data_IF_469909225636
#
_entry.id   IF_469909225636
#
_cell.length_a   1.000
_cell.length_b   1.000
_cell.length_c   1.000
_cell.angle_alpha   90.00
_cell.angle_beta   90.00
_cell.angle_gamma   90.00
#
_symmetry.space_group_name_H-M   'P 1'
#
loop_
_entity.id
_entity.type
_entity.pdbx_description
1 polymer ?
#
# COMPACT_ATOMS: atom_id res chain seq x y z
N UNK A 1 5.85 16.13 -11.51
CA UNK A 1 6.72 17.55 -10.92
C UNK A 1 7.48 16.91 -9.78
N UNK A 2 8.92 17.45 -10.05
CA UNK A 2 10.12 17.34 -9.04
C UNK A 2 8.99 17.58 -7.95
N UNK A 3 9.84 16.57 -6.35
CA UNK A 3 9.91 16.44 -5.40
C UNK A 3 10.96 17.73 -4.88
N UNK A 4 10.73 18.80 -4.19
CA UNK A 4 11.83 19.73 -3.63
C UNK A 4 11.85 19.25 -2.41
N UNK A 5 13.13 19.12 -1.72
CA UNK A 5 13.16 19.07 -0.11
C UNK A 5 13.66 20.03 0.44
N UNK A 6 13.34 20.98 1.02
CA UNK A 6 13.84 22.06 1.87
C UNK A 6 14.37 22.24 3.23
N UNK A 7 15.45 23.08 3.92
CA UNK A 7 15.48 23.53 5.23
C UNK A 7 15.16 25.41 5.27
N UNK A 8 14.53 25.37 6.14
CA UNK A 8 13.96 26.77 6.63
C UNK A 8 14.38 27.04 8.01
N UNK A 9 14.94 28.19 8.02
CA UNK A 9 14.74 28.54 9.70
C UNK A 9 13.82 30.07 9.84
N UNK A 10 12.71 29.69 10.95
CA UNK A 10 11.43 30.51 11.43
C UNK A 10 12.46 32.04 11.76
N UNK A 11 12.35 33.26 10.83
CA UNK A 11 12.47 34.09 11.24
C UNK A 11 12.62 35.11 12.46
N UNK A 12 11.75 34.49 13.12
CA UNK A 12 10.88 34.50 14.50
C UNK A 12 11.37 34.28 15.91
N UNK A 13 11.81 32.73 15.95
CA UNK A 13 12.23 31.88 17.18
C UNK A 13 13.75 31.13 16.51
N UNK A 14 13.78 31.42 15.26
CA UNK A 14 15.24 30.91 14.98
C UNK A 14 15.33 29.27 14.68
N UNK A 15 14.35 28.52 14.56
CA UNK A 15 14.10 27.50 14.95
C UNK A 15 13.85 26.48 13.46
N UNK A 16 14.94 25.18 13.12
CA UNK A 16 15.05 25.09 11.78
C UNK A 16 13.88 23.90 11.71
N UNK A 17 13.53 23.89 10.57
CA UNK A 17 12.25 23.23 9.63
C UNK A 17 12.71 22.42 8.32
N UNK A 18 12.49 21.54 8.63
CA UNK A 18 12.47 20.67 6.71
C UNK A 18 11.51 19.90 6.93
N UNK A 19 10.99 20.50 5.62
CA UNK A 19 10.03 20.00 4.79
C UNK A 19 10.08 19.78 2.76
N UNK A 20 8.84 19.19 2.70
CA UNK A 20 8.90 18.68 1.18
C UNK A 20 7.87 19.68 0.49
N UNK A 21 8.04 20.10 -0.60
CA UNK A 21 6.81 20.55 -1.61
C UNK A 21 7.16 19.60 -2.93
N UNK A 22 6.49 19.61 -3.67
CA UNK A 22 5.80 19.69 -5.09
C UNK A 22 6.06 20.99 -5.93
N UNK A 23 7.14 20.46 -7.03
CA UNK A 23 7.03 22.48 -7.18
C UNK A 23 7.57 22.06 -8.40
N UNK A 24 6.89 23.30 -9.72
CA UNK A 24 7.84 23.02 -10.94
C UNK A 24 9.33 23.63 -10.94
N UNK A 25 9.35 24.90 -10.10
CA UNK A 25 10.71 25.33 -10.20
C UNK A 25 10.98 25.51 -8.78
N UNK A 26 12.35 25.30 -8.38
CA UNK A 26 12.99 26.08 -7.29
C UNK A 26 12.54 27.41 -6.64
N UNK A 27 12.48 28.31 -8.05
CA UNK A 27 11.50 29.55 -7.41
C UNK A 27 10.32 29.73 -6.79
N UNK A 28 9.59 28.71 -7.52
CA UNK A 28 8.12 28.53 -6.80
C UNK A 28 8.26 28.11 -5.27
N UNK A 29 9.28 27.24 -5.09
CA UNK A 29 9.63 26.67 -3.16
C UNK A 29 9.83 28.09 -2.87
N UNK A 30 10.68 28.88 -3.37
CA UNK A 30 11.84 29.92 -2.45
C UNK A 30 10.64 30.93 -2.25
N UNK A 31 9.41 30.79 -2.80
CA UNK A 31 8.45 31.97 -3.11
C UNK A 31 7.39 31.53 -1.90
N UNK A 32 7.24 30.44 -1.51
CA UNK A 32 6.63 29.96 -0.76
C UNK A 32 6.95 29.87 0.68
N UNK A 33 8.61 29.51 0.76
CA UNK A 33 9.36 29.90 1.92
C UNK A 33 9.24 31.36 2.53
N UNK A 34 9.07 31.85 1.42
CA UNK A 34 9.43 33.71 2.32
C UNK A 34 7.88 34.34 2.23
N UNK A 35 6.94 33.60 1.66
CA UNK A 35 5.36 34.24 1.97
C UNK A 35 5.46 33.53 3.52
N UNK A 36 5.96 32.59 3.84
CA UNK A 36 5.75 31.94 5.40
C UNK A 36 6.44 32.47 6.42
N UNK A 37 7.26 33.52 6.06
CA UNK A 37 8.35 34.26 6.63
C UNK A 37 9.35 33.34 7.10
N UNK A 38 9.54 32.49 6.60
CA UNK A 38 11.22 31.73 6.48
C UNK A 38 11.87 31.89 5.99
N UNK A 39 13.08 31.70 6.19
CA UNK A 39 14.15 31.88 5.56
C UNK A 39 15.14 30.91 5.03
N UNK A 40 15.29 30.64 3.83
CA UNK A 40 15.90 29.18 2.92
C UNK A 40 16.93 29.15 3.40
N UNK A 41 17.52 28.18 4.10
CA UNK A 41 18.74 27.58 4.65
C UNK A 41 19.12 26.46 3.11
N UNK A 42 18.35 25.82 2.86
CA UNK A 42 19.23 24.74 2.00
C UNK A 42 17.70 24.19 1.22
N UNK A 43 18.20 23.99 -0.28
CA UNK A 43 16.84 23.75 -1.27
C UNK A 43 17.81 22.50 -2.04
N UNK A 44 17.43 21.32 -1.51
CA UNK A 44 17.94 20.59 -3.08
C UNK A 44 16.33 19.88 -3.75
N UNK A 45 16.28 19.35 -5.04
CA UNK A 45 15.65 18.64 -5.44
C UNK A 45 15.92 16.91 -4.93
N UNK A 46 14.73 16.70 -4.13
CA UNK A 46 14.91 15.48 -3.74
C UNK A 46 15.15 14.27 -4.78
N UNK A 47 15.82 13.53 -4.51
CA UNK A 47 16.37 12.48 -5.83
C UNK A 47 15.18 12.25 -6.04
N UNK A 48 14.83 12.04 -7.36
CA UNK A 48 13.16 11.11 -7.39
C UNK A 48 13.21 9.65 -6.66
N UNK A 49 12.66 9.64 -5.86
CA UNK A 49 12.48 8.22 -5.16
C UNK A 49 12.35 7.50 -6.36
N UNK A 50 13.64 7.07 -7.21
CA UNK A 50 13.56 5.60 -7.90
C UNK A 50 13.07 4.53 -6.09
N UNK A 51 12.06 4.55 -6.57
CA UNK A 51 11.39 3.26 -5.70
C UNK A 51 12.54 2.30 -6.16
N UNK A 52 13.45 1.58 -5.88
CA UNK A 52 14.63 0.66 -5.73
C UNK A 52 13.52 -0.21 -5.22
N UNK A 53 12.49 -0.93 -5.49
CA UNK A 53 12.60 -2.52 -4.96
C UNK A 53 13.13 -2.91 -5.01
N UNK A 54 14.80 -2.43 -4.50
CA UNK A 54 15.54 -3.53 -4.71
C UNK A 54 15.42 -4.65 -3.37
N UNK A 55 14.80 -5.91 -4.24
CA UNK A 55 15.06 -7.20 -3.28
C UNK A 55 13.80 -7.36 -2.23
N UNK A 56 12.48 -6.86 -2.99
CA UNK A 56 11.13 -7.62 -2.30
C UNK A 56 11.19 -8.65 -3.37
N UNK A 57 11.41 -10.05 -2.73
CA UNK A 57 11.09 -10.84 -3.79
C UNK A 57 9.53 -10.92 -4.36
N UNK A 58 9.81 -10.99 -5.51
CA UNK A 58 8.06 -11.57 -6.16
C UNK A 58 7.33 -12.25 -5.39
N UNK A 59 5.86 -12.03 -5.54
CA UNK A 59 5.23 -13.29 -5.02
C UNK A 59 5.07 -14.66 -6.02
N UNK A 60 5.68 -15.55 -5.69
CA UNK A 60 5.85 -17.02 -6.08
C UNK A 60 4.09 -17.39 -5.83
N UNK A 61 3.76 -18.60 -6.98
CA UNK A 61 2.71 -19.13 -6.97
C UNK A 61 2.39 -19.93 -5.21
N UNK A 62 3.77 -20.68 -5.16
CA UNK A 62 3.93 -21.00 -3.94
C UNK A 62 3.41 -20.11 -2.80
N UNK A 63 3.43 -19.34 -2.80
CA UNK A 63 3.06 -18.13 -1.46
C UNK A 63 1.60 -17.81 -1.36
N UNK A 64 0.93 -17.42 -2.58
CA UNK A 64 -0.17 -17.77 -2.94
C UNK A 64 -1.27 -19.41 -2.55
N UNK A 65 -1.00 -20.27 -3.00
CA UNK A 65 -1.22 -21.57 -2.96
C UNK A 65 -1.43 -21.62 -0.76
N UNK A 66 0.05 -21.56 -0.65
CA UNK A 66 -0.34 -21.32 0.81
C UNK A 66 -0.98 -20.73 1.55
N UNK A 67 -1.11 -19.27 1.06
CA UNK A 67 -2.22 -18.41 1.34
C UNK A 67 -3.51 -18.97 1.39
N UNK A 68 -3.82 -19.18 0.13
CA UNK A 68 -5.15 -19.76 -0.07
C UNK A 68 -5.53 -20.57 0.77
N UNK A 69 -5.10 -21.84 1.12
CA UNK A 69 -5.05 -23.02 1.80
C UNK A 69 -5.30 -22.59 3.21
N UNK A 70 -4.39 -21.64 3.50
CA UNK A 70 -4.38 -21.13 5.22
C UNK A 70 -6.24 -20.44 5.24
N UNK A 71 -6.52 -18.97 4.42
CA UNK A 71 -7.40 -18.56 4.17
C UNK A 71 -8.89 -19.59 3.90
N UNK A 72 -8.79 -20.89 3.17
CA UNK A 72 -9.98 -22.12 2.86
C UNK A 72 -9.77 -22.51 4.30
N UNK A 73 -9.11 -22.88 5.50
CA UNK A 73 -8.96 -23.20 6.95
C UNK A 73 -9.61 -22.42 7.40
N UNK A 74 -9.67 -21.19 7.61
CA UNK A 74 -9.87 -20.25 8.26
C UNK A 74 -11.14 -19.97 8.05
N UNK A 75 -12.08 -19.36 6.87
CA UNK A 75 -13.47 -19.33 6.03
C UNK A 75 -14.02 -21.05 6.96
N UNK A 76 -13.44 -21.93 6.68
CA UNK A 76 -13.77 -23.34 7.30
C UNK A 76 -14.48 -23.43 8.37
N UNK A 77 -13.29 -22.57 9.37
CA UNK A 77 -13.67 -23.25 10.84
C UNK A 77 -14.63 -21.74 11.21
N UNK A 78 -15.25 -21.17 10.46
CA UNK A 78 -16.55 -19.63 10.70
C UNK A 78 -16.04 -18.90 11.34
N UNK A 79 -14.35 -18.52 11.07
CA UNK A 79 -13.82 -17.00 11.22
C UNK A 79 -14.59 -16.36 10.33
N UNK A 80 -14.84 -14.64 10.98
CA UNK A 80 -15.07 -13.59 9.74
C UNK A 80 -14.10 -13.68 8.77
N UNK A 81 -14.40 -12.86 7.33
CA UNK A 81 -13.41 -13.07 6.38
C UNK A 81 -13.02 -11.99 6.38
N UNK A 82 -13.22 -10.79 7.42
CA UNK A 82 -12.16 -9.62 7.46
C UNK A 82 -11.15 -10.35 8.22
N UNK A 83 -11.92 -10.82 9.25
CA UNK A 83 -10.31 -11.27 10.76
C UNK A 83 -9.60 -11.90 10.32
N UNK A 84 -10.34 -13.28 9.09
CA UNK A 84 -9.30 -14.06 8.75
C UNK A 84 -8.14 -13.57 7.55
N UNK A 85 -8.23 -12.53 6.91
CA UNK A 85 -7.33 -11.75 6.15
C UNK A 85 -5.97 -10.80 6.98
N UNK A 86 -7.20 -10.25 8.24
CA UNK A 86 -6.09 -9.39 9.03
C UNK A 86 -4.94 -10.48 9.60
N UNK A 87 -5.12 -12.23 9.90
CA UNK A 87 -4.36 -13.21 10.83
C UNK A 87 -3.49 -13.28 9.47
N UNK A 88 -3.69 -14.15 8.08
CA UNK A 88 -3.36 -13.89 7.26
C UNK A 88 -1.94 -13.04 6.68
N UNK A 89 -2.53 -11.46 6.77
CA UNK A 89 -1.67 -10.14 7.09
C UNK A 89 -0.75 -10.68 8.03
N UNK A 90 -0.71 -10.76 8.95
CA UNK A 90 0.22 -10.82 9.93
C UNK A 90 1.07 -12.00 9.84
N UNK A 91 0.88 -13.24 9.24
CA UNK A 91 1.61 -14.65 9.83
C UNK A 91 2.40 -14.74 7.86
N UNK A 92 1.74 -13.84 6.75
CA UNK A 92 2.54 -14.16 5.57
C UNK A 92 3.95 -13.71 6.11
N UNK A 93 4.71 -14.61 5.33
CA UNK A 93 6.68 -14.17 5.09
C UNK A 93 6.79 -13.79 4.09
N UNK A 94 6.03 -13.22 2.34
CA UNK A 94 6.55 -13.15 1.70
C UNK A 94 5.93 -11.44 2.09
N UNK A 95 7.04 -10.36 1.96
CA UNK A 95 6.73 -9.16 2.38
C UNK A 95 5.87 -8.35 1.42
N UNK A 96 5.51 -8.44 -0.20
CA UNK A 96 5.00 -8.25 -1.17
C UNK A 96 3.57 -8.97 -0.85
N UNK A 97 3.36 -10.32 -0.66
CA UNK A 97 1.88 -10.46 -0.45
C UNK A 97 1.74 -10.28 0.81
N UNK A 98 2.07 -9.85 2.16
CA UNK A 98 1.85 -9.66 3.16
C UNK A 98 1.63 -7.88 3.09
N UNK A 99 1.40 -7.08 1.98
CA UNK A 99 1.34 -5.73 1.65
C UNK A 99 0.23 -5.79 0.69
N UNK A 100 0.27 -6.39 0.20
CA UNK A 100 -1.23 -6.89 -1.11
C UNK A 100 -2.08 -7.03 -0.09
N UNK A 101 -1.98 -8.45 1.06
CA UNK A 101 -3.38 -8.18 1.98
C UNK A 101 -3.59 -7.88 2.64
N UNK A 102 -2.76 -6.83 3.38
CA UNK A 102 -3.30 -5.28 3.78
C UNK A 102 -4.14 -4.49 3.25
N UNK A 103 -3.85 -4.09 1.60
CA UNK A 103 -4.64 -3.48 1.14
C UNK A 103 -5.71 -4.10 0.77
N UNK A 104 -5.79 -5.50 0.43
CA UNK A 104 -7.16 -5.94 0.69
C UNK A 104 -7.96 -6.23 1.89
N UNK A 105 -7.34 -6.28 3.28
CA UNK A 105 -8.13 -5.98 4.52
C UNK A 105 -8.99 -4.56 4.32
N UNK A 106 -7.97 -3.88 3.93
CA UNK A 106 -8.45 -2.14 3.89
C UNK A 106 -9.55 -2.10 2.82
N UNK A 107 -9.53 -2.22 1.58
CA UNK A 107 -10.46 -2.26 0.36
C UNK A 107 -11.98 -2.97 1.11
N UNK A 108 -12.04 -4.34 1.78
CA UNK A 108 -12.93 -5.18 1.96
C UNK A 108 -13.85 -4.20 3.53
N UNK A 109 -13.18 -3.85 4.29
CA UNK A 109 -13.59 -2.97 5.28
C UNK A 109 -13.95 -1.47 4.55
N UNK A 110 -13.65 -1.03 3.39
CA UNK A 110 -14.49 -0.09 3.00
C UNK A 110 -15.82 -0.19 2.32
N UNK A 111 -16.22 -1.69 2.22
CA UNK A 111 -17.31 -1.82 1.19
C UNK A 111 -17.35 -2.71 0.05
N UNK A 112 -15.72 -2.82 -0.77
CA UNK A 112 -15.98 -3.58 -1.47
C UNK A 112 -16.00 -5.07 -1.63
N UNK A 113 -15.77 -5.52 -2.60
CA UNK A 113 -16.54 -7.26 -2.33
C UNK A 113 -14.56 -8.08 -2.51
N UNK A 114 -14.75 -9.18 -1.92
CA UNK A 114 -13.52 -9.54 -1.86
C UNK A 114 -12.69 -10.11 -3.29
N UNK A 115 -13.52 -10.38 -4.35
CA UNK A 115 -13.06 -10.47 -5.60
C UNK A 115 -12.55 -9.04 -6.05
N UNK A 116 -13.12 -7.97 -6.06
CA UNK A 116 -13.00 -6.85 -6.24
C UNK A 116 -12.03 -6.24 -5.68
N UNK A 117 -11.52 -6.47 -4.40
CA UNK A 117 -10.08 -6.07 -3.86
C UNK A 117 -9.00 -7.20 -4.61
N UNK A 118 -9.23 -8.46 -4.57
CA UNK A 118 -7.73 -9.32 -5.08
C UNK A 118 -7.60 -8.81 -6.79
N UNK A 119 -8.58 -8.36 -7.47
CA UNK A 119 -8.69 -8.22 -8.73
C UNK A 119 -7.61 -6.65 -9.38
N UNK A 120 -7.39 -5.63 -8.18
CA UNK A 120 -6.51 -5.11 -7.78
C UNK A 120 -5.12 -5.25 -7.95
N UNK A 121 -5.04 -6.46 -7.99
CA UNK A 121 -3.57 -6.98 -7.09
C UNK A 121 -2.78 -8.36 -8.70
N UNK A 122 -3.48 -7.83 -9.79
CA UNK A 122 -2.77 -9.41 -10.41
C UNK A 122 -1.88 -9.87 -11.01
N UNK A 123 -0.82 -9.41 -10.43
CA UNK A 123 0.68 -9.93 -10.18
C UNK A 123 0.96 -10.88 -9.10
N UNK A 124 -0.46 -10.88 -8.08
CA UNK A 124 -0.46 -11.74 -6.37
C UNK A 124 -1.42 -12.83 -7.15
N UNK A 125 -2.72 -12.43 -7.67
CA UNK A 125 -4.05 -13.30 -7.51
C UNK A 125 -4.03 -13.64 -9.34
N UNK A 126 -4.53 -14.11 -10.30
CA UNK A 126 -5.23 -14.42 -11.55
C UNK A 126 -6.37 -14.09 -11.89
N UNK A 127 -6.92 -13.73 -13.01
CA UNK A 127 -7.80 -13.71 -13.71
C UNK A 127 -8.81 -15.00 -13.06
N UNK A 128 -8.45 -15.54 -13.23
CA UNK A 128 -9.38 -17.10 -12.56
C UNK A 128 -9.38 -17.18 -11.41
N UNK A 129 -8.43 -16.80 -10.16
CA UNK A 129 -8.62 -17.09 -8.99
C UNK A 129 -9.75 -15.63 -8.80
N UNK A 130 -9.52 -14.76 -8.80
CA UNK A 130 -10.35 -13.99 -9.12
C UNK A 130 -12.54 -14.32 -9.35
N UNK A 131 -12.02 -14.80 -10.70
CA UNK A 131 -13.45 -15.18 -10.68
C UNK A 131 -14.02 -16.77 -10.20
N UNK A 132 -13.17 -17.43 -9.54
CA UNK A 132 -13.73 -18.20 -8.77
C UNK A 132 -14.16 -17.49 -7.39
N UNK A 133 -13.11 -16.87 -6.78
CA UNK A 133 -13.51 -15.87 -5.70
C UNK A 133 -15.26 -15.08 -5.84
N UNK A 134 -15.44 -14.56 -6.81
CA UNK A 134 -16.42 -13.83 -7.34
C UNK A 134 -17.44 -14.92 -7.01
N UNK A 135 -17.53 -15.98 -7.80
CA UNK A 135 -18.72 -17.46 -7.96
C UNK A 135 -19.05 -17.46 -6.66
N UNK A 136 -17.67 -18.21 -5.17
CA UNK A 136 -18.00 -17.95 -4.29
C UNK A 136 -18.49 -17.17 -3.23
N UNK A 137 -18.59 -15.87 -3.44
CA UNK A 137 -18.87 -14.88 -2.77
C UNK A 137 -20.63 -14.62 -3.25
N UNK A 138 -20.80 -14.88 -4.65
CA UNK A 138 -22.33 -14.90 -5.08
C UNK A 138 -23.14 -15.89 -4.27
N UNK A 139 -22.74 -17.09 -4.24
CA UNK A 139 -23.19 -18.57 -3.92
C UNK A 139 -23.16 -18.27 -2.32
N UNK A 140 -22.59 -17.96 -1.90
CA UNK A 140 -21.96 -17.96 -0.28
C UNK A 140 -21.42 -19.46 -0.37
N UNK A 141 -20.47 -19.96 -1.30
CA UNK A 141 -19.58 -21.28 -1.01
C UNK A 141 -18.13 -20.76 -0.83
N UNK A 142 -17.96 -19.61 -0.57
CA UNK A 142 -16.55 -19.28 -0.22
C UNK A 142 -15.57 -20.23 -0.10
N UNK A 143 -15.95 -21.18 0.96
CA UNK A 143 -14.74 -22.32 1.55
C UNK A 143 -15.34 -23.43 0.67
N UNK A 144 -15.91 -23.60 -0.08
CA UNK A 144 -15.68 -24.66 -1.24
C UNK A 144 -14.81 -24.52 -2.38
N UNK A 145 -14.67 -23.05 -2.28
CA UNK A 145 -13.91 -22.48 -4.06
C UNK A 145 -12.54 -22.43 -3.69
N UNK A 146 -12.25 -22.07 -2.43
CA UNK A 146 -10.56 -21.86 -2.02
C UNK A 146 -10.56 -23.09 -1.85
#
# INVERSE_FOLDING_TARGET
MPLFEYTAKNASNGQIMKGQMQAQTRDEVVGHIRKNRMILVNIREAPKQVKFSLGQPGIKTRDVVIFTRQFATMINSGLPLVQSLSILAAQTENKALKEVTKQVVFDVEAGNTLADAFSRHPKAFSGLFVNMVAAGEAGGILDTIL
#
